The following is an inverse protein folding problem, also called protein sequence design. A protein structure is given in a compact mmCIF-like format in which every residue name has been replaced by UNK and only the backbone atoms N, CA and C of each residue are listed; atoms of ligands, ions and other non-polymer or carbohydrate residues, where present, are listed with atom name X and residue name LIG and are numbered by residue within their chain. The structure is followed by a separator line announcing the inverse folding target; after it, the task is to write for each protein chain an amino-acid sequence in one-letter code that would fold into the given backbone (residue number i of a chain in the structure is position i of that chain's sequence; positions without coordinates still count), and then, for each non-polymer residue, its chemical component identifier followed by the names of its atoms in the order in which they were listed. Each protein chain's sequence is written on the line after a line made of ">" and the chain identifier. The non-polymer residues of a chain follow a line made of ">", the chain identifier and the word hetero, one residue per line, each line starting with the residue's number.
data_IF_619107910035
#
_entry.id   IF_619107910035
#
_cell.length_a   1.000
_cell.length_b   1.000
_cell.length_c   1.000
_cell.angle_alpha   90.00
_cell.angle_beta   90.00
_cell.angle_gamma   90.00
#
_symmetry.space_group_name_H-M   'P 1'
#
loop_
_entity.id
_entity.type
_entity.pdbx_description
1 polymer ?
2 non-polymer ?
3 non-polymer ?
4 non-polymer ?
5 water ?
#
# COMPACT_ATOMS: atom_id res chain seq x y z
N UNK A 5 -21.39 11.28 -1.83
CA UNK A 5 -20.79 10.19 -1.00
C UNK A 5 -19.48 9.70 -1.63
N UNK A 6 -19.50 9.32 -2.91
CA UNK A 6 -18.38 8.64 -3.62
C UNK A 6 -17.18 9.59 -3.74
N UNK A 7 -17.40 10.81 -4.24
CA UNK A 7 -16.37 11.88 -4.32
C UNK A 7 -15.81 12.13 -2.91
N UNK A 8 -16.70 12.30 -1.93
CA UNK A 8 -16.36 12.58 -0.51
C UNK A 8 -15.51 11.44 0.04
N UNK A 9 -15.94 10.19 -0.15
CA UNK A 9 -15.21 8.99 0.34
C UNK A 9 -13.85 8.89 -0.37
N UNK A 10 -13.79 9.19 -1.67
CA UNK A 10 -12.50 9.15 -2.42
C UNK A 10 -11.58 10.28 -1.97
N UNK A 11 -12.11 11.42 -1.52
CA UNK A 11 -11.26 12.49 -0.92
C UNK A 11 -10.68 11.99 0.41
N UNK A 12 -11.46 11.28 1.23
CA UNK A 12 -10.94 10.63 2.46
C UNK A 12 -9.81 9.67 2.08
N UNK A 13 -10.02 8.84 1.06
CA UNK A 13 -8.99 7.89 0.55
C UNK A 13 -7.75 8.67 0.12
N UNK A 14 -7.92 9.76 -0.62
CA UNK A 14 -6.78 10.59 -1.09
C UNK A 14 -6.03 11.17 0.11
N UNK A 15 -6.75 11.59 1.16
CA UNK A 15 -6.16 12.07 2.42
C UNK A 15 -5.29 11.01 3.06
N UNK A 16 -5.82 9.79 3.17
CA UNK A 16 -5.08 8.61 3.71
C UNK A 16 -3.81 8.41 2.88
N UNK A 17 -3.95 8.37 1.55
CA UNK A 17 -2.81 8.14 0.63
C UNK A 17 -1.72 9.18 0.89
N UNK A 18 -2.09 10.46 0.97
CA UNK A 18 -1.12 11.56 1.24
C UNK A 18 -0.44 11.30 2.59
N UNK A 19 -1.19 10.87 3.60
CA UNK A 19 -0.59 10.58 4.93
C UNK A 19 0.41 9.43 4.80
N UNK A 20 0.07 8.35 4.08
CA UNK A 20 0.96 7.16 3.97
C UNK A 20 2.27 7.56 3.27
N UNK A 21 2.23 8.59 2.42
CA UNK A 21 3.40 9.08 1.65
C UNK A 21 4.13 10.21 2.39
N UNK A 22 3.62 10.66 3.54
CA UNK A 22 4.12 11.86 4.28
C UNK A 22 5.37 11.50 5.10
N UNK A 23 6.17 12.50 5.45
CA UNK A 23 7.44 12.31 6.21
C UNK A 23 7.13 11.66 7.57
N UNK A 24 5.93 11.89 8.12
CA UNK A 24 5.48 11.35 9.43
C UNK A 24 5.72 9.84 9.51
N UNK A 25 5.49 9.11 8.41
CA UNK A 25 5.51 7.62 8.39
C UNK A 25 6.68 7.08 7.56
N UNK A 26 7.60 7.94 7.12
CA UNK A 26 8.67 7.58 6.15
C UNK A 26 9.58 6.48 6.70
N UNK A 27 9.77 6.39 8.02
CA UNK A 27 10.69 5.42 8.64
C UNK A 27 10.26 3.97 8.34
N UNK A 28 8.96 3.71 8.15
CA UNK A 28 8.42 2.35 7.89
C UNK A 28 7.62 2.30 6.57
N UNK A 29 7.30 3.44 5.95
CA UNK A 29 6.51 3.48 4.69
C UNK A 29 7.41 3.27 3.46
N UNK A 30 8.71 3.54 3.57
CA UNK A 30 9.61 3.68 2.39
C UNK A 30 9.64 2.42 1.53
N UNK A 31 9.55 1.17 2.06
CA UNK A 31 9.57 -0.01 1.20
C UNK A 31 8.37 -0.09 0.24
N UNK A 32 7.30 0.68 0.52
CA UNK A 32 6.01 0.61 -0.21
C UNK A 32 5.84 1.80 -1.17
N UNK A 33 6.85 2.66 -1.29
CA UNK A 33 6.78 3.90 -2.10
C UNK A 33 6.73 3.58 -3.59
N UNK A 34 7.50 2.57 -4.03
CA UNK A 34 7.68 2.25 -5.47
C UNK A 34 7.55 0.75 -5.67
N UNK A 35 7.28 0.28 -6.92
CA UNK A 35 7.18 -1.15 -7.19
C UNK A 35 8.45 -1.86 -6.70
N UNK A 36 8.28 -3.04 -6.10
CA UNK A 36 9.42 -3.92 -5.71
C UNK A 36 10.23 -4.19 -6.97
N UNK A 37 11.50 -3.79 -6.98
CA UNK A 37 12.45 -4.12 -8.07
C UNK A 37 13.10 -5.46 -7.72
N UNK A 38 12.43 -6.56 -8.09
CA UNK A 38 12.79 -7.94 -7.71
C UNK A 38 14.23 -8.24 -8.15
N UNK A 39 14.56 -7.93 -9.40
CA UNK A 39 15.88 -8.20 -10.02
C UNK A 39 16.98 -7.41 -9.29
N UNK A 40 16.74 -6.13 -8.99
CA UNK A 40 17.69 -5.25 -8.27
C UNK A 40 17.98 -5.81 -6.88
N UNK A 41 16.96 -6.38 -6.21
CA UNK A 41 17.05 -6.87 -4.81
C UNK A 41 17.47 -8.35 -4.77
N UNK A 42 17.60 -9.00 -5.93
CA UNK A 42 17.97 -10.43 -6.04
C UNK A 42 16.85 -11.36 -5.62
N UNK A 43 15.60 -10.88 -5.66
CA UNK A 43 14.39 -11.66 -5.27
C UNK A 43 13.82 -12.33 -6.53
N UNK A 44 14.54 -13.31 -7.07
CA UNK A 44 14.27 -13.90 -8.41
C UNK A 44 13.03 -14.80 -8.39
N UNK A 45 12.43 -15.03 -7.22
CA UNK A 45 11.18 -15.81 -7.06
C UNK A 45 9.99 -14.88 -6.82
N UNK A 46 10.21 -13.56 -6.70
CA UNK A 46 9.16 -12.60 -6.28
C UNK A 46 7.93 -12.71 -7.19
N UNK A 47 8.12 -12.64 -8.51
CA UNK A 47 7.01 -12.59 -9.50
C UNK A 47 6.42 -13.98 -9.76
N UNK A 48 7.03 -15.04 -9.21
CA UNK A 48 6.43 -16.41 -9.23
C UNK A 48 5.45 -16.54 -8.06
N UNK A 49 5.72 -15.82 -6.96
CA UNK A 49 4.93 -15.90 -5.70
C UNK A 49 3.85 -14.81 -5.70
N UNK A 50 4.19 -13.61 -6.18
CA UNK A 50 3.28 -12.42 -6.21
C UNK A 50 2.79 -12.22 -7.65
N UNK A 51 1.51 -12.50 -7.91
CA UNK A 51 0.90 -12.43 -9.26
C UNK A 51 0.43 -11.00 -9.55
N UNK A 52 0.12 -10.21 -8.51
CA UNK A 52 -0.43 -8.84 -8.64
C UNK A 52 0.35 -7.88 -7.76
N UNK A 53 1.54 -7.42 -8.20
CA UNK A 53 2.32 -6.45 -7.44
C UNK A 53 1.50 -5.17 -7.25
N UNK A 54 1.70 -4.50 -6.11
CA UNK A 54 1.03 -3.21 -5.82
C UNK A 54 1.92 -2.41 -4.87
N UNK A 55 1.88 -1.09 -5.00
CA UNK A 55 2.72 -0.15 -4.22
C UNK A 55 2.04 1.22 -4.21
N UNK A 56 2.49 2.14 -3.37
CA UNK A 56 1.80 3.44 -3.18
C UNK A 56 1.93 4.34 -4.42
N UNK A 57 3.02 4.24 -5.20
CA UNK A 57 3.17 5.06 -6.44
C UNK A 57 2.10 4.64 -7.45
N UNK A 58 1.79 3.34 -7.53
CA UNK A 58 0.74 2.80 -8.43
C UNK A 58 -0.63 3.27 -7.92
N UNK A 59 -0.86 3.21 -6.60
CA UNK A 59 -2.14 3.68 -6.00
C UNK A 59 -2.30 5.17 -6.32
N UNK A 60 -1.22 5.96 -6.17
CA UNK A 60 -1.24 7.42 -6.43
C UNK A 60 -1.58 7.67 -7.91
N UNK A 61 -0.94 6.96 -8.83
CA UNK A 61 -1.20 7.11 -10.29
C UNK A 61 -2.67 6.79 -10.57
N UNK A 62 -3.20 5.72 -9.97
CA UNK A 62 -4.60 5.29 -10.19
C UNK A 62 -5.55 6.35 -9.63
N UNK A 63 -5.25 6.93 -8.46
CA UNK A 63 -6.06 8.02 -7.86
C UNK A 63 -6.03 9.24 -8.78
N UNK A 64 -4.83 9.64 -9.24
CA UNK A 64 -4.64 10.83 -10.12
C UNK A 64 -5.41 10.65 -11.43
N UNK A 65 -5.48 9.42 -11.95
CA UNK A 65 -6.14 9.09 -13.25
C UNK A 65 -7.64 8.85 -13.05
N UNK A 66 -8.16 9.00 -11.82
CA UNK A 66 -9.58 8.73 -11.46
C UNK A 66 -9.94 7.28 -11.84
N UNK A 67 -8.99 6.36 -11.65
CA UNK A 67 -9.18 4.90 -11.90
C UNK A 67 -10.14 4.35 -10.85
N UNK A 68 -9.95 4.70 -9.58
CA UNK A 68 -10.80 4.20 -8.46
C UNK A 68 -12.18 4.84 -8.55
N UNK A 69 -13.22 4.01 -8.62
CA UNK A 69 -14.63 4.48 -8.71
C UNK A 69 -15.23 4.58 -7.30
N UNK A 70 -14.64 3.94 -6.30
CA UNK A 70 -15.14 4.00 -4.90
C UNK A 70 -14.00 3.68 -3.92
N UNK A 71 -14.25 3.91 -2.63
CA UNK A 71 -13.27 3.72 -1.53
C UNK A 71 -12.87 2.25 -1.44
N UNK A 72 -13.82 1.34 -1.66
CA UNK A 72 -13.61 -0.13 -1.56
C UNK A 72 -12.52 -0.55 -2.56
N UNK A 73 -12.54 0.01 -3.77
CA UNK A 73 -11.56 -0.33 -4.84
C UNK A 73 -10.17 0.16 -4.42
N UNK A 74 -10.09 1.37 -3.88
CA UNK A 74 -8.84 1.97 -3.34
C UNK A 74 -8.29 1.06 -2.23
N UNK A 75 -9.13 0.72 -1.25
CA UNK A 75 -8.73 -0.09 -0.07
C UNK A 75 -8.21 -1.46 -0.54
N UNK A 76 -8.85 -2.06 -1.55
CA UNK A 76 -8.44 -3.38 -2.08
C UNK A 76 -6.98 -3.32 -2.56
N UNK A 77 -6.57 -2.24 -3.23
CA UNK A 77 -5.18 -2.09 -3.73
C UNK A 77 -4.23 -1.90 -2.54
N UNK A 78 -4.60 -1.08 -1.56
CA UNK A 78 -3.72 -0.84 -0.38
C UNK A 78 -3.53 -2.17 0.35
N UNK A 79 -4.60 -2.94 0.54
CA UNK A 79 -4.51 -4.23 1.28
C UNK A 79 -3.77 -5.27 0.44
N UNK A 80 -3.93 -5.25 -0.89
CA UNK A 80 -3.17 -6.14 -1.80
C UNK A 80 -1.67 -5.92 -1.57
N UNK A 81 -1.25 -4.66 -1.53
CA UNK A 81 0.15 -4.26 -1.26
C UNK A 81 0.64 -4.91 0.04
N UNK A 82 -0.12 -4.82 1.13
CA UNK A 82 0.28 -5.40 2.44
C UNK A 82 0.27 -6.93 2.34
N UNK A 83 -0.77 -7.51 1.75
CA UNK A 83 -0.93 -8.98 1.60
C UNK A 83 0.27 -9.57 0.84
N UNK A 84 0.72 -8.91 -0.22
CA UNK A 84 1.90 -9.35 -1.02
C UNK A 84 3.11 -9.44 -0.09
N UNK A 85 3.29 -8.43 0.76
CA UNK A 85 4.41 -8.37 1.73
C UNK A 85 4.32 -9.56 2.70
N UNK A 86 3.13 -9.85 3.23
CA UNK A 86 2.90 -10.96 4.20
C UNK A 86 3.04 -12.32 3.52
N UNK A 87 2.72 -12.40 2.22
CA UNK A 87 2.80 -13.68 1.46
C UNK A 87 4.26 -14.01 1.16
N UNK A 88 5.04 -13.04 0.69
CA UNK A 88 6.39 -13.28 0.14
C UNK A 88 7.41 -13.49 1.28
N UNK A 89 7.33 -12.69 2.34
CA UNK A 89 8.43 -12.53 3.34
C UNK A 89 8.22 -13.44 4.54
N UNK A 90 9.32 -13.90 5.18
CA UNK A 90 9.23 -14.53 6.49
C UNK A 90 8.56 -13.56 7.46
N UNK A 91 7.67 -14.05 8.36
CA UNK A 91 6.89 -13.16 9.22
C UNK A 91 7.70 -12.35 10.25
N UNK A 92 8.98 -12.69 10.47
CA UNK A 92 9.88 -12.01 11.44
C UNK A 92 10.81 -11.03 10.71
N UNK A 93 10.64 -10.85 9.39
CA UNK A 93 11.48 -9.92 8.58
C UNK A 93 11.10 -8.47 8.92
N UNK A 94 12.08 -7.57 8.90
CA UNK A 94 11.90 -6.12 9.20
C UNK A 94 10.82 -5.53 8.29
N UNK A 95 10.79 -5.90 7.01
CA UNK A 95 9.82 -5.33 6.02
C UNK A 95 8.39 -5.68 6.45
N UNK A 96 8.18 -6.85 7.07
CA UNK A 96 6.84 -7.27 7.58
C UNK A 96 6.46 -6.41 8.79
N UNK A 97 7.41 -6.13 9.69
CA UNK A 97 7.17 -5.22 10.84
C UNK A 97 6.77 -3.85 10.31
N UNK A 98 7.43 -3.38 9.25
CA UNK A 98 7.15 -2.07 8.62
C UNK A 98 5.75 -2.11 7.98
N UNK A 99 5.41 -3.19 7.27
CA UNK A 99 4.07 -3.38 6.67
C UNK A 99 3.00 -3.30 7.76
N UNK A 100 3.18 -4.03 8.87
CA UNK A 100 2.19 -4.09 9.99
C UNK A 100 1.94 -2.67 10.52
N UNK A 101 3.01 -1.89 10.70
CA UNK A 101 2.93 -0.52 11.26
C UNK A 101 2.19 0.40 10.28
N UNK A 102 2.51 0.34 8.99
CA UNK A 102 1.82 1.21 7.99
C UNK A 102 0.37 0.74 7.82
N UNK A 103 0.10 -0.56 7.90
CA UNK A 103 -1.29 -1.07 7.79
C UNK A 103 -2.10 -0.59 8.99
N UNK A 104 -1.49 -0.50 10.18
CA UNK A 104 -2.17 0.05 11.38
C UNK A 104 -2.62 1.49 11.09
N UNK A 105 -1.73 2.31 10.54
CA UNK A 105 -2.05 3.72 10.16
C UNK A 105 -3.24 3.69 9.20
N UNK A 106 -3.14 2.88 8.15
CA UNK A 106 -4.17 2.78 7.09
C UNK A 106 -5.52 2.36 7.70
N UNK A 107 -5.56 1.25 8.44
CA UNK A 107 -6.83 0.63 8.88
C UNK A 107 -7.55 1.57 9.85
N UNK A 108 -6.83 2.20 10.78
CA UNK A 108 -7.48 3.08 11.79
C UNK A 108 -8.06 4.32 11.10
N UNK A 109 -7.38 4.88 10.10
CA UNK A 109 -7.92 6.08 9.42
C UNK A 109 -8.99 5.67 8.40
N UNK A 110 -8.83 4.55 7.70
CA UNK A 110 -9.85 4.05 6.75
C UNK A 110 -11.17 3.84 7.50
N UNK A 111 -11.10 3.38 8.76
CA UNK A 111 -12.28 3.10 9.61
C UNK A 111 -13.07 4.39 9.88
N UNK A 112 -12.42 5.56 9.78
CA UNK A 112 -13.04 6.90 10.02
C UNK A 112 -13.65 7.46 8.72
N UNK A 113 -13.88 6.60 7.72
CA UNK A 113 -14.56 6.94 6.43
C UNK A 113 -15.86 7.69 6.73
N UNK A 114 -16.12 8.85 6.09
CA UNK A 114 -17.41 9.53 6.24
C UNK A 114 -18.52 8.71 5.57
N UNK A 115 -19.67 8.57 6.24
CA UNK A 115 -20.86 7.83 5.75
C UNK A 115 -21.74 8.78 4.94
X LIG B 1 -4.92 -3.69 11.73
X LIG B 1 -3.79 -3.66 10.88
X LIG B 1 -4.90 -2.61 12.75
X LIG B 1 -3.75 -2.63 13.58
X LIG C 1 -8.76 -1.76 -12.46
X LIG C 1 -7.96 -0.64 -12.10
X LIG C 1 -9.40 -1.62 -13.79
X LIG C 1 -9.85 -0.31 -14.06
X LIG D 1 7.38 -16.84 3.58
X LIG D 1 7.88 -18.15 3.44
X LIG D 1 5.98 -16.79 4.06
X LIG D 1 5.87 -16.85 5.47
X LIG E 1 12.94 -9.79 1.56
X LIG E 1 11.38 -5.65 0.25
X LIG E 1 12.31 -7.68 0.62
X LIG E 1 13.37 -8.66 0.97
X LIG E 1 13.82 -10.91 1.89
X LIG E 1 13.23 -12.09 2.54
X LIG E 1 13.66 -12.16 1.13
X LIG E 1 13.92 -4.98 2.04
X LIG E 1 14.13 -3.94 4.62
X LIG E 1 13.04 -4.01 2.48
X LIG E 1 14.56 -8.45 0.72
X LIG E 1 10.96 -7.87 0.42
X LIG E 1 12.53 -6.34 0.51
X LIG E 1 10.42 -6.60 0.22
X LIG E 1 8.99 -6.25 0.08
X LIG E 1 8.11 -7.09 0.24
X LIG E 1 8.75 -4.97 -0.20
X LIG E 1 7.41 -4.42 -0.25
X LIG E 1 13.77 -5.58 0.66
X LIG E 1 13.14 -3.49 3.77
X LIG E 1 15.02 -4.90 4.18
X LIG E 1 14.92 -5.42 2.90
X LIG F 1 11.09 -16.36 -0.40
X LIG F 1 12.29 -16.61 -1.09
X LIG F 1 11.27 -15.50 0.80
X LIG F 1 12.40 -15.84 1.58
X LIG G 1 -10.82 12.13 -5.43
X LIG G 1 -11.78 13.11 -5.76
X LIG G 1 -9.48 12.72 -5.16
X LIG G 1 -8.73 12.79 -6.37
X LIG G 1 -7.45 13.39 -6.20
X LIG G 1 -6.57 13.04 -7.36
X LIG G 1 -5.25 12.70 -6.95
#
# INVERSE_FOLDING_TARGET
>A
GSMGKLSEQLKHCNGILKELLSKKHAAYAWPFYKPVDASALGLHDYHDIIKHPMDLSTVKRKMENRDYRDAQEFAADVRLMFSNCYKYNPPDHDVVAMARKLQDVFEFRYAKMPD
>B hetero
1 EDO C1 O1 C2 O2
>C hetero
1 EDO C1 O1 C2 O2
>D hetero
1 EDO C1 O1 C2 O2
>E hetero
1 VE5 N1 N3 C4 C5 C6 C7 C8 C10 C13 C15 O1 C3 N2 C2 C1 O N C C9 C14 C12 C11
>F hetero
1 EDO C1 O1 C2 O2
>G hetero
1 PEG C1 O1 C2 O2 C3 C4 O4
#
